data_IF_138515918557
#
_entry.id   IF_138515918557
#
_cell.length_a   1.000
_cell.length_b   1.000
_cell.length_c   1.000
_cell.angle_alpha   90.00
_cell.angle_beta   90.00
_cell.angle_gamma   90.00
#
_symmetry.space_group_name_H-M   'P 1'
#
loop_
_entity.id
_entity.type
_entity.pdbx_description
1 polymer ?
#
# COMPACT_ATOMS: atom_id res chain seq x y z
N UNK A 1 17.53 -7.31 41.62
CA UNK A 1 17.96 -7.77 40.25
C UNK A 1 16.90 -8.29 39.51
N UNK A 2 16.59 -7.79 38.39
CA UNK A 2 15.66 -7.95 37.42
C UNK A 2 16.01 -8.75 36.09
N UNK A 3 16.10 -9.41 36.09
CA UNK A 3 16.96 -10.40 34.41
C UNK A 3 16.36 -9.70 33.17
N UNK A 4 17.55 -9.83 32.46
CA UNK A 4 17.62 -9.71 30.91
C UNK A 4 16.47 -10.09 30.35
N UNK A 5 15.18 -9.73 30.31
CA UNK A 5 13.99 -10.06 29.21
C UNK A 5 13.73 -9.14 28.08
N UNK A 6 14.72 -7.85 27.62
CA UNK A 6 14.42 -7.14 26.50
C UNK A 6 14.44 -7.90 25.60
N UNK A 7 15.41 -8.69 24.83
CA UNK A 7 15.29 -9.07 23.75
C UNK A 7 14.03 -9.80 23.31
N UNK A 8 13.43 -10.68 24.47
CA UNK A 8 12.25 -11.49 23.88
C UNK A 8 11.20 -10.96 23.52
N UNK A 9 11.04 -10.07 24.30
CA UNK A 9 10.00 -8.93 24.14
C UNK A 9 10.07 -8.03 22.86
N UNK A 10 11.18 -8.09 22.20
CA UNK A 10 11.11 -7.25 20.87
C UNK A 10 10.82 -8.64 20.03
N UNK A 11 11.55 -9.94 20.19
CA UNK A 11 10.74 -11.00 19.80
C UNK A 11 9.96 -11.69 19.28
N UNK A 12 8.64 -10.86 20.71
CA UNK A 12 7.13 -10.72 20.53
C UNK A 12 6.37 -9.86 19.47
N UNK A 13 7.06 -8.98 19.53
CA UNK A 13 6.72 -7.61 18.95
C UNK A 13 6.70 -7.89 17.28
N UNK A 14 8.07 -8.17 16.99
CA UNK A 14 7.67 -8.94 15.57
C UNK A 14 7.20 -10.24 14.96
N UNK A 15 7.09 -10.82 16.16
CA UNK A 15 6.32 -11.73 15.65
C UNK A 15 4.85 -11.90 15.40
N UNK A 16 4.32 -10.77 16.59
CA UNK A 16 3.11 -10.30 16.14
C UNK A 16 2.83 -9.26 14.65
N UNK A 17 3.15 -8.76 14.67
CA UNK A 17 3.73 -8.16 13.16
C UNK A 17 3.35 -8.73 12.37
N UNK A 18 4.68 -9.53 12.17
CA UNK A 18 4.93 -10.86 11.15
C UNK A 18 3.59 -11.43 10.96
N UNK A 19 2.42 -11.80 11.86
CA UNK A 19 1.20 -12.75 11.47
C UNK A 19 0.17 -11.35 11.51
N UNK A 20 0.31 -10.62 11.24
CA UNK A 20 -0.90 -9.67 11.19
C UNK A 20 -0.48 -8.69 10.03
N UNK A 21 0.57 -8.60 9.16
CA UNK A 21 0.74 -7.33 8.04
C UNK A 21 2.01 -7.90 7.28
N UNK A 22 2.44 -9.42 7.42
CA UNK A 22 3.46 -10.01 6.51
C UNK A 22 3.09 -9.82 5.11
N UNK A 23 1.51 -10.33 5.00
CA UNK A 23 1.29 -10.48 3.29
C UNK A 23 0.80 -8.98 2.99
N UNK A 24 0.22 -7.92 3.49
CA UNK A 24 0.35 -6.47 3.35
C UNK A 24 1.78 -5.96 2.67
N UNK A 25 2.88 -6.31 3.73
CA UNK A 25 4.14 -5.81 3.45
C UNK A 25 4.51 -6.66 2.18
N UNK A 26 4.61 -7.76 1.75
CA UNK A 26 4.80 -8.47 0.92
C UNK A 26 4.26 -8.28 -0.71
N UNK A 27 3.26 -8.10 -0.95
CA UNK A 27 1.94 -7.35 -2.00
C UNK A 27 2.63 -6.42 -2.34
N UNK A 28 2.78 -5.05 -1.45
CA UNK A 28 3.21 -3.79 -1.87
C UNK A 28 4.76 -3.71 -2.30
N UNK A 29 5.42 -4.67 -1.50
CA UNK A 29 6.85 -5.18 -2.56
C UNK A 29 6.68 -5.36 -3.97
N UNK A 30 5.60 -5.44 -4.72
CA UNK A 30 5.22 -5.51 -6.09
C UNK A 30 5.79 -4.48 -7.13
N UNK A 31 5.27 -3.36 -6.33
CA UNK A 31 5.29 -1.73 -6.68
C UNK A 31 6.81 -1.37 -7.31
N UNK A 32 7.72 -1.30 -6.26
CA UNK A 32 9.15 -1.37 -6.28
C UNK A 32 9.32 -2.02 -7.40
N UNK A 33 9.38 -3.21 -7.34
CA UNK A 33 9.80 -4.62 -8.12
C UNK A 33 9.09 -3.82 -9.76
N UNK A 34 8.10 -3.80 -9.99
CA UNK A 34 7.67 -3.61 -11.58
C UNK A 34 8.39 -1.99 -11.77
N UNK A 35 8.80 -1.49 -10.66
CA UNK A 35 9.36 0.02 -11.05
C UNK A 35 11.04 -0.23 -11.58
N UNK A 36 11.66 -1.49 -11.02
CA UNK A 36 13.09 -1.78 -11.42
C UNK A 36 13.11 -2.07 -12.80
N UNK A 37 12.20 -3.14 -13.00
CA UNK A 37 11.84 -4.20 -13.95
C UNK A 37 11.30 -3.10 -15.39
N UNK A 38 10.55 -2.47 -15.12
CA UNK A 38 10.37 -1.22 -16.41
C UNK A 38 11.41 -0.35 -16.64
N UNK A 39 11.83 0.09 -14.95
CA UNK A 39 13.46 0.87 -15.16
C UNK A 39 14.45 0.37 -16.19
N UNK A 40 14.81 -0.92 -16.44
CA UNK A 40 15.69 -1.53 -17.49
C UNK A 40 16.73 -2.21 -16.59
N UNK A 41 16.00 -2.90 -15.24
CA UNK A 41 16.64 -4.04 -14.63
C UNK A 41 17.70 -4.72 -16.02
N UNK A 42 18.81 -5.08 -16.10
CA UNK A 42 19.30 -6.38 -16.22
C UNK A 42 19.62 -7.41 -15.87
N UNK A 43 20.16 -8.67 -16.13
CA UNK A 43 20.37 -9.50 -15.01
C UNK A 43 21.86 -9.51 -14.54
N UNK A 44 22.63 -8.84 -14.37
CA UNK A 44 23.68 -8.66 -13.96
C UNK A 44 23.90 -8.33 -12.50
N UNK A 45 25.20 -8.81 -12.01
CA UNK A 45 25.41 -8.74 -10.73
C UNK A 45 24.96 -7.74 -9.71
N UNK A 46 25.33 -6.44 -10.48
CA UNK A 46 25.50 -5.39 -9.76
C UNK A 46 23.74 -4.85 -9.57
N UNK A 47 23.09 -4.64 -11.25
CA UNK A 47 22.08 -4.85 -11.14
C UNK A 47 21.09 -5.45 -9.94
N UNK A 48 20.95 -7.26 -9.52
CA UNK A 48 20.46 -7.72 -8.78
C UNK A 48 20.88 -7.31 -7.52
N UNK A 49 21.83 -7.12 -6.90
CA UNK A 49 22.53 -6.42 -5.34
C UNK A 49 21.75 -5.11 -5.51
N UNK A 50 21.88 -4.08 -6.27
CA UNK A 50 20.94 -3.18 -6.12
C UNK A 50 19.39 -3.18 -5.65
N UNK A 51 18.87 -4.09 -6.97
CA UNK A 51 17.49 -4.41 -6.34
C UNK A 51 17.16 -5.04 -5.16
N UNK A 52 18.28 -5.97 -5.07
CA UNK A 52 18.01 -6.69 -3.51
C UNK A 52 17.96 -5.53 -2.28
N UNK A 53 18.82 -4.75 -2.16
CA UNK A 53 19.39 -3.47 -1.26
C UNK A 53 18.13 -2.67 -1.22
N UNK A 54 17.27 -2.49 -2.67
CA UNK A 54 16.22 -1.62 -2.32
C UNK A 54 15.05 -2.06 -1.98
N UNK A 55 14.55 -3.37 -2.61
CA UNK A 55 13.44 -4.51 -1.60
C UNK A 55 13.79 -4.48 -0.48
N UNK A 56 14.86 -4.58 0.31
CA UNK A 56 15.15 -5.09 1.40
C UNK A 56 14.74 -3.61 2.31
N UNK A 57 15.08 -2.29 1.55
CA UNK A 57 14.85 -1.20 2.42
C UNK A 57 13.28 -0.44 2.13
N UNK A 58 12.89 -1.36 1.38
CA UNK A 58 11.00 -0.93 0.95
C UNK A 58 10.82 -1.90 2.10
N UNK A 59 10.79 -3.15 2.03
CA UNK A 59 10.32 -4.15 3.06
C UNK A 59 10.65 -3.18 4.62
N UNK A 60 11.21 -2.83 5.15
CA UNK A 60 11.34 -2.89 6.18
C UNK A 60 10.39 -0.74 6.43
N UNK A 61 11.09 -0.05 5.22
CA UNK A 61 10.15 1.42 5.07
C UNK A 61 8.71 0.56 5.30
N UNK A 62 7.99 -0.24 4.52
CA UNK A 62 6.65 -0.48 4.45
C UNK A 62 5.63 -1.36 5.65
N UNK A 63 6.73 -2.03 6.67
CA UNK A 63 6.97 -2.47 7.63
C UNK A 63 6.87 -1.46 8.85
N UNK A 64 7.56 -0.38 8.55
CA UNK A 64 7.39 0.97 9.77
C UNK A 64 6.26 1.47 9.71
N UNK A 65 5.47 1.70 8.25
CA UNK A 65 4.65 2.45 7.76
C UNK A 65 2.95 1.51 8.65
N UNK A 66 3.18 0.10 8.39
CA UNK A 66 2.02 -0.66 9.11
C UNK A 66 2.46 -0.71 10.60
N UNK A 67 3.43 -0.72 10.94
CA UNK A 67 3.32 -0.23 12.28
C UNK A 67 3.12 0.71 12.89
N UNK A 68 3.66 1.93 12.18
CA UNK A 68 3.66 3.32 12.79
C UNK A 68 1.70 3.51 12.55
N UNK A 69 1.18 2.96 11.67
CA UNK A 69 -0.29 3.02 11.72
C UNK A 69 -1.01 2.51 12.96
N UNK A 70 -0.57 0.73 13.12
CA UNK A 70 -1.02 0.70 14.09
C UNK A 70 -0.97 0.90 15.40
N UNK A 71 -0.05 1.57 15.67
CA UNK A 71 0.64 2.41 17.28
C UNK A 71 -0.47 3.88 17.27
N UNK A 72 -0.11 4.47 16.14
CA UNK A 72 -0.99 5.60 16.02
C UNK A 72 -2.44 4.94 16.09
N UNK A 73 -3.04 4.32 15.29
CA UNK A 73 -4.94 3.56 15.62
C UNK A 73 -4.91 3.07 16.56
N UNK A 74 -4.30 2.53 17.82
CA UNK A 74 -4.16 1.87 18.98
C UNK A 74 -5.59 1.99 19.60
N UNK A 75 -6.20 3.10 20.05
CA UNK A 75 -7.29 3.58 20.58
C UNK A 75 -8.35 3.00 19.80
N UNK A 76 -8.60 3.82 18.46
CA UNK A 76 -9.59 3.38 17.61
C UNK A 76 -9.26 1.54 17.57
N UNK A 77 -8.75 1.09 17.44
CA UNK A 77 -8.71 -0.63 17.35
C UNK A 77 -9.52 -1.13 18.38
N UNK A 78 -9.43 -0.84 19.36
CA UNK A 78 -9.46 -1.40 20.66
C UNK A 78 -11.01 -1.31 20.60
N UNK A 79 -11.43 -0.24 20.02
CA UNK A 79 -13.27 -0.17 19.95
C UNK A 79 -13.82 -0.64 18.94
N UNK A 80 -13.00 -1.60 17.87
CA UNK A 80 -13.27 -1.74 16.70
C UNK A 80 -13.85 -3.48 17.53
N UNK A 81 -14.47 -3.95 17.45
CA UNK A 81 -14.81 -5.52 17.64
C UNK A 81 -14.57 -6.36 16.72
N UNK A 82 -14.12 -5.67 15.26
CA UNK A 82 -13.67 -6.81 14.44
C UNK A 82 -12.14 -6.87 14.81
N UNK A 83 -11.20 -6.15 15.25
CA UNK A 83 -9.91 -5.59 15.42
C UNK A 83 -9.50 -5.43 16.58
N UNK A 84 -10.01 -5.61 17.70
CA UNK A 84 -10.20 -5.72 19.42
C UNK A 84 -9.02 -6.59 19.77
N UNK A 85 -9.23 -8.06 19.51
CA UNK A 85 -8.57 -9.14 19.39
C UNK A 85 -6.96 -9.31 18.88
N UNK A 86 -6.65 -8.49 17.86
CA UNK A 86 -5.65 -7.93 16.80
C UNK A 86 -4.83 -7.57 17.64
N UNK A 87 -5.49 -5.96 18.50
CA UNK A 87 -4.67 -5.23 19.15
C UNK A 87 -3.36 -5.46 19.96
N UNK A 88 -2.10 -5.08 19.56
CA UNK A 88 -0.78 -5.48 20.34
C UNK A 88 -1.30 -5.46 21.69
N UNK A 89 -1.70 -4.14 22.54
CA UNK A 89 -1.73 -4.64 23.54
C UNK A 89 -2.92 -5.39 24.64
N UNK A 90 -3.63 -6.08 23.56
CA UNK A 90 -3.73 -7.15 24.24
C UNK A 90 -3.17 -8.13 24.33
N UNK A 91 -2.35 -8.52 23.76
CA UNK A 91 -0.91 -9.40 23.17
C UNK A 91 -0.15 -9.25 24.31
N UNK A 92 0.08 -8.50 25.26
CA UNK A 92 0.94 -7.55 26.75
C UNK A 92 2.33 -7.02 25.67
N UNK A 93 1.89 -6.60 24.43
CA UNK A 93 2.81 -5.60 23.62
C UNK A 93 2.70 -3.89 24.35
N UNK A 94 3.59 -3.31 24.55
CA UNK A 94 3.51 -1.94 25.04
C UNK A 94 3.69 -1.26 23.79
N UNK A 95 2.96 -0.18 24.04
CA UNK A 95 2.99 0.97 23.15
C UNK A 95 4.39 1.57 22.90
N UNK A 96 5.31 1.61 23.72
CA UNK A 96 6.57 2.24 23.78
C UNK A 96 7.39 1.13 22.45
N UNK A 97 7.21 -0.35 22.72
CA UNK A 97 8.07 -1.66 22.28
C UNK A 97 7.56 -1.37 20.23
N UNK A 98 6.07 -0.98 20.24
CA UNK A 98 5.89 -0.91 19.14
C UNK A 98 6.85 0.26 18.36
N UNK A 99 6.51 1.83 18.98
CA UNK A 99 7.19 2.93 18.72
C UNK A 99 8.73 2.42 18.50
N UNK A 100 9.47 1.91 19.44
CA UNK A 100 10.83 1.31 18.99
C UNK A 100 11.14 0.72 17.82
N UNK A 101 10.18 -0.35 17.75
CA UNK A 101 10.15 -1.23 16.41
C UNK A 101 9.83 -0.34 15.13
N UNK A 102 9.37 0.05 15.29
CA UNK A 102 8.97 1.22 13.80
C UNK A 102 9.59 2.21 13.48
N UNK A 103 10.83 3.10 14.76
CA UNK A 103 11.83 3.78 14.76
C UNK A 103 13.10 2.76 14.02
N UNK A 104 12.85 1.55 14.88
CA UNK A 104 14.36 0.79 13.90
C UNK A 104 14.21 0.55 12.67
N UNK A 105 12.93 0.24 12.42
CA UNK A 105 12.74 -0.12 11.23
C UNK A 105 12.95 0.96 10.20
N UNK A 106 12.31 2.57 10.26
CA UNK A 106 12.58 3.39 9.79
C UNK A 106 14.18 3.52 9.45
N UNK A 107 14.93 3.60 10.46
CA UNK A 107 16.56 3.45 10.32
C UNK A 107 17.08 2.32 9.68
N UNK A 108 16.81 0.99 9.31
CA UNK A 108 17.20 -0.14 8.75
C UNK A 108 16.82 0.57 6.84
N UNK A 109 15.73 1.09 7.27
CA UNK A 109 15.19 1.27 5.70
C UNK A 109 16.10 2.22 5.09
N UNK A 110 16.07 3.54 5.60
CA UNK A 110 17.22 4.70 5.65
C UNK A 110 18.87 4.26 5.17
N UNK A 111 19.41 3.05 5.91
CA UNK A 111 20.47 2.75 5.49
C UNK A 111 20.73 1.91 4.53
N UNK A 112 19.47 0.98 3.86
CA UNK A 112 19.14 0.62 2.70
C UNK A 112 19.28 1.08 1.57
N UNK A 113 18.42 2.20 1.81
CA UNK A 113 18.38 3.22 0.37
C UNK A 113 19.29 4.35 0.48
N UNK A 114 20.29 4.52 1.40
CA UNK A 114 21.95 5.41 1.33
C UNK A 114 22.27 4.26 0.54
N UNK A 115 23.05 3.21 0.94
CA UNK A 115 23.55 2.36 0.33
C UNK A 115 23.30 2.27 -1.57
N UNK A 116 22.05 2.38 -1.51
CA UNK A 116 21.56 2.23 -2.96
C UNK A 116 21.86 3.49 -3.94
N UNK A 117 21.71 5.11 -3.43
CA UNK A 117 21.69 6.26 -3.82
C UNK A 117 20.55 7.42 -3.26
N UNK A 118 21.11 8.73 -3.54
CA UNK A 118 20.97 10.01 -2.68
C UNK A 118 18.95 9.72 -2.89
N UNK A 119 18.58 9.96 -4.70
CA UNK A 119 17.58 9.84 -5.09
C UNK A 119 16.74 8.84 -4.56
N UNK A 120 16.88 7.14 -4.30
CA UNK A 120 16.60 6.38 -3.63
C UNK A 120 16.05 6.52 -1.98
N UNK A 121 16.71 7.41 -1.19
CA UNK A 121 16.88 8.11 0.07
C UNK A 121 15.79 9.05 0.04
N UNK A 122 15.64 9.87 -0.94
CA UNK A 122 15.08 11.04 -1.22
C UNK A 122 13.42 9.98 -1.53
N UNK A 123 13.05 9.39 -2.13
CA UNK A 123 11.76 9.22 -2.25
C UNK A 123 11.37 7.91 -1.29
N UNK A 124 12.21 7.03 -0.41
CA UNK A 124 12.02 6.43 0.65
C UNK A 124 12.03 7.32 2.09
N UNK A 125 11.89 8.36 2.15
CA UNK A 125 11.98 9.67 3.21
C UNK A 125 10.43 10.37 3.07
N UNK A 126 10.21 10.90 1.50
CA UNK A 126 9.46 11.33 1.01
C UNK A 126 8.00 9.98 1.55
N UNK A 127 8.26 9.32 1.35
CA UNK A 127 7.07 7.97 1.65
C UNK A 127 6.94 7.55 2.89
N UNK A 128 7.90 7.65 3.74
CA UNK A 128 8.17 8.12 5.40
C UNK A 128 7.22 9.46 5.91
N UNK A 129 7.45 10.17 5.05
CA UNK A 129 6.62 11.77 5.65
C UNK A 129 5.23 11.43 5.07
N UNK A 130 4.95 10.56 4.47
CA UNK A 130 3.33 10.58 3.85
C UNK A 130 2.44 9.69 5.13
N UNK A 131 3.45 8.45 5.11
CA UNK A 131 2.86 7.43 5.98
C UNK A 131 2.70 8.54 7.57
N UNK A 132 3.21 9.35 8.11
CA UNK A 132 3.00 9.85 9.43
C UNK A 132 2.21 11.01 9.41
N UNK A 133 1.90 11.69 8.04
CA UNK A 133 1.03 12.45 7.79
C UNK A 133 -0.33 11.79 7.73
N UNK A 134 -0.31 10.53 7.07
CA UNK A 134 -1.42 9.38 6.96
C UNK A 134 -2.03 9.30 8.93
N UNK A 135 -0.89 8.77 9.34
CA UNK A 135 -1.20 7.87 10.77
C UNK A 135 -1.49 9.33 11.90
N UNK A 136 -0.78 10.22 11.80
CA UNK A 136 -0.90 11.10 12.99
C UNK A 136 -1.45 12.40 12.54
N UNK A 137 -1.74 12.93 11.35
CA UNK A 137 -2.43 13.92 11.08
C UNK A 137 -3.78 14.22 10.75
N UNK A 138 -3.96 15.71 11.77
CA UNK A 138 -5.43 15.75 11.57
C UNK A 138 -6.21 16.22 10.29
N UNK A 139 -5.17 16.37 9.72
CA UNK A 139 -5.72 17.14 8.41
C UNK A 139 -5.65 16.87 6.89
N UNK A 140 -4.43 15.94 7.10
CA UNK A 140 -4.09 14.69 5.51
C UNK A 140 -3.95 13.35 6.33
N UNK A 141 -4.48 13.35 7.24
CA UNK A 141 -4.35 11.97 7.62
C UNK A 141 -5.81 10.71 7.53
N UNK A 142 -6.04 9.64 8.17
CA UNK A 142 -7.32 8.88 7.63
C UNK A 142 -8.89 9.60 8.35
N UNK A 143 -8.18 10.57 9.15
CA UNK A 143 -9.35 11.28 9.60
C UNK A 143 -10.05 12.12 8.82
N UNK A 144 -9.47 12.34 7.56
CA UNK A 144 -9.97 13.46 6.21
C UNK A 144 -10.11 12.76 5.20
N UNK A 145 -11.09 13.35 4.99
CA UNK A 145 -11.99 12.29 3.56
C UNK A 145 -11.28 13.19 2.16
N UNK A 146 -11.31 12.22 1.09
CA UNK A 146 -10.24 12.15 0.18
C UNK A 146 -8.76 12.58 0.66
N UNK A 147 -8.02 13.55 1.60
CA UNK A 147 -6.54 13.28 1.65
C UNK A 147 -6.05 11.87 2.05
N UNK A 148 -6.71 11.39 2.84
CA UNK A 148 -6.19 10.18 2.73
C UNK A 148 -5.93 9.21 1.40
N UNK A 149 -6.92 9.55 0.66
CA UNK A 149 -6.75 8.99 -0.51
C UNK A 149 -5.86 9.60 -1.22
N UNK A 150 -5.47 10.34 -1.66
CA UNK A 150 -4.43 11.55 -2.11
C UNK A 150 -3.35 10.91 -1.84
N UNK A 151 -2.85 10.92 -0.58
CA UNK A 151 -1.75 10.13 0.41
C UNK A 151 -1.27 8.50 -0.54
N UNK A 152 -2.77 8.10 -0.82
CA UNK A 152 -2.59 6.65 -1.18
C UNK A 152 -2.14 6.89 -2.80
N UNK A 153 -2.91 7.75 -3.22
CA UNK A 153 -1.87 7.79 -4.77
C UNK A 153 -1.05 8.20 -4.79
N UNK A 154 -0.34 9.36 -3.98
CA UNK A 154 1.33 9.50 -4.23
C UNK A 154 1.93 8.87 -3.22
N UNK A 155 1.67 8.05 -2.61
CA UNK A 155 2.29 7.11 -1.90
C UNK A 155 2.32 5.50 -2.95
N UNK A 156 1.50 5.51 -3.98
CA UNK A 156 1.63 4.51 -4.71
C UNK A 156 2.84 4.76 -5.95
N UNK A 157 2.05 6.00 -6.52
CA UNK A 157 3.32 6.35 -7.35
C UNK A 157 4.74 6.50 -6.80
N UNK A 158 5.29 6.56 -5.63
CA UNK A 158 6.29 6.78 -4.85
C UNK A 158 6.83 5.67 -4.75
N UNK A 159 6.03 4.59 -4.39
CA UNK A 159 6.26 3.74 -4.34
C UNK A 159 7.64 2.66 -5.56
N UNK A 160 6.05 2.93 -6.58
CA UNK A 160 6.89 2.22 -8.27
C UNK A 160 8.08 3.64 -8.52
N UNK A 161 7.96 4.62 -8.80
CA UNK A 161 9.20 5.50 -8.92
C UNK A 161 10.48 5.36 -8.05
N UNK A 162 10.36 4.93 -6.60
CA UNK A 162 11.61 4.01 -5.84
C UNK A 162 12.56 3.07 -6.67
N UNK A 163 11.44 2.03 -7.34
CA UNK A 163 12.30 1.16 -7.87
C UNK A 163 12.29 1.75 -9.45
N UNK A 164 11.43 2.13 -10.17
CA UNK A 164 12.10 2.93 -11.01
C UNK A 164 12.90 3.39 -11.53
N UNK A 165 13.58 4.73 -10.60
CA UNK A 165 15.01 5.14 -10.74
C UNK A 165 15.75 4.82 -10.43
N UNK A 166 15.73 3.33 -10.25
CA UNK A 166 17.18 2.71 -10.05
C UNK A 166 18.38 2.33 -11.26
N UNK A 167 17.21 1.93 -11.87
CA UNK A 167 17.81 2.17 -13.32
C UNK A 167 17.36 2.66 -14.70
N UNK A 168 16.53 3.89 -14.34
CA UNK A 168 16.39 4.71 -14.94
C UNK A 168 16.52 6.16 -14.64
N UNK A 169 16.55 7.22 -15.94
CA UNK A 169 16.45 8.82 -15.43
C UNK A 169 14.74 8.98 -15.33
N UNK A 170 14.17 9.80 -14.21
CA UNK A 170 13.14 10.39 -13.92
C UNK A 170 12.49 10.69 -15.29
N UNK A 171 11.22 10.48 -16.01
CA UNK A 171 10.68 10.70 -17.20
C UNK A 171 9.51 10.50 -17.15
N UNK A 172 8.73 11.11 -18.64
CA UNK A 172 7.52 11.25 -18.99
C UNK A 172 6.75 9.64 -18.28
N UNK A 173 7.85 8.64 -18.80
CA UNK A 173 7.03 7.31 -19.40
C UNK A 173 7.07 6.49 -17.93
N UNK A 174 7.72 6.90 -16.44
CA UNK A 174 8.53 6.81 -15.81
C UNK A 174 6.94 7.54 -14.68
N UNK A 175 6.65 8.69 -14.89
CA UNK A 175 5.43 9.39 -14.23
C UNK A 175 4.29 8.73 -14.74
N UNK A 176 3.84 8.34 -16.07
CA UNK A 176 3.14 7.77 -16.13
C UNK A 176 2.82 6.61 -15.67
N UNK A 177 3.54 5.59 -15.90
CA UNK A 177 2.88 4.24 -15.15
C UNK A 177 2.98 4.65 -13.83
N UNK A 178 3.99 4.98 -12.87
CA UNK A 178 3.63 5.34 -11.57
C UNK A 178 2.16 6.15 -11.13
N UNK A 179 1.41 7.15 -12.24
CA UNK A 179 0.38 7.04 -11.70
C UNK A 179 -0.56 6.22 -11.91
N UNK A 180 -0.50 5.02 -12.43
CA UNK A 180 -1.21 3.57 -12.73
C UNK A 180 -1.01 2.74 -11.16
N UNK A 181 -0.03 3.12 -10.64
CA UNK A 181 0.35 2.13 -9.67
C UNK A 181 -0.74 3.36 -8.27
N UNK A 182 -0.86 4.59 -8.48
CA UNK A 182 -1.56 5.90 -7.89
C UNK A 182 -2.36 5.25 -7.51
N UNK A 183 -3.51 5.30 -9.00
CA UNK A 183 -4.28 5.19 -8.62
C UNK A 183 -5.55 3.72 -8.28
N UNK A 184 -4.43 2.52 -8.55
CA UNK A 184 -4.63 1.58 -7.82
C UNK A 184 -4.56 1.24 -6.06
N UNK A 185 -3.44 2.32 -5.72
CA UNK A 185 -3.58 2.46 -4.53
C UNK A 185 -4.56 3.12 -3.40
N UNK A 186 -5.05 4.22 -4.21
CA UNK A 186 -6.18 4.78 -3.62
C UNK A 186 -7.74 4.65 -4.30
N UNK A 187 -7.80 4.07 -5.16
CA UNK A 187 -9.01 3.13 -5.41
C UNK A 187 -9.16 1.55 -4.38
N UNK A 188 -7.64 1.08 -4.19
CA UNK A 188 -7.84 0.18 -2.89
C UNK A 188 -7.96 0.52 -2.00
N UNK A 189 -7.68 2.12 -1.05
CA UNK A 189 -7.57 2.48 -0.08
C UNK A 189 -9.19 2.95 0.24
N UNK A 190 -9.95 3.97 -1.19
CA UNK A 190 -11.55 3.91 -0.54
C UNK A 190 -12.32 2.59 -0.65
N UNK A 191 -11.74 1.72 -0.91
CA UNK A 191 -12.66 0.19 -0.79
C UNK A 191 -12.26 -0.33 0.30
N UNK A 192 -11.12 -0.08 1.10
CA UNK A 192 -10.91 -0.65 2.47
C UNK A 192 -11.29 0.48 3.13
N UNK A 193 -11.75 2.14 2.92
CA UNK A 193 -12.74 2.70 3.96
C UNK A 193 -14.26 2.26 3.94
N UNK A 194 -14.95 1.72 2.40
CA UNK A 194 -16.20 0.98 3.05
C UNK A 194 -16.42 -0.27 3.52
N UNK A 195 -14.99 -0.98 3.69
CA UNK A 195 -14.87 -2.12 4.55
C UNK A 195 -15.05 -2.03 5.51
N UNK A 196 -14.32 -1.03 6.22
CA UNK A 196 -14.10 -0.57 7.20
C UNK A 196 -15.11 0.53 8.13
N UNK A 197 -16.11 1.07 7.04
CA UNK A 197 -17.06 1.98 7.73
C UNK A 197 -17.74 1.76 8.97
N UNK A 198 -18.09 0.23 9.49
CA UNK A 198 -18.53 0.68 10.59
C UNK A 198 -17.64 0.57 12.01
N UNK A 199 -16.39 -0.27 11.82
CA UNK A 199 -15.84 0.35 12.86
C UNK A 199 -15.18 1.95 12.71
N UNK A 200 -14.54 2.71 11.33
CA UNK A 200 -14.34 4.09 11.32
C UNK A 200 -15.88 4.66 12.23
N UNK A 201 -17.25 4.57 11.63
CA UNK A 201 -18.19 5.40 12.29
C UNK A 201 -18.18 5.45 13.87
N UNK A 202 -18.14 4.00 14.29
CA UNK A 202 -18.31 3.86 16.71
C UNK A 202 -16.89 4.45 16.84
N UNK A 203 -16.31 4.98 15.92
CA UNK A 203 -14.44 5.16 16.82
C UNK A 203 -15.06 6.64 16.15
N UNK A 204 -15.59 7.57 15.76
CA UNK A 204 -15.60 8.80 14.82
C UNK A 204 -14.53 9.65 13.79
N UNK A 205 -14.34 8.33 13.04
CA UNK A 205 -13.24 8.23 12.23
C UNK A 205 -14.25 8.76 10.99
N UNK A 206 -13.77 10.36 10.53
CA UNK A 206 -14.00 10.53 9.10
C UNK A 206 -13.59 10.15 8.19
N UNK A 207 -13.68 9.39 7.99
CA UNK A 207 -13.39 8.49 6.42
C UNK A 207 -14.26 9.07 5.08
N UNK A 208 -13.98 8.60 3.78
CA UNK A 208 -14.55 9.20 3.06
C UNK A 208 -15.86 8.13 3.19
N UNK A 209 -15.52 6.71 3.31
CA UNK A 209 -17.05 6.17 3.12
C UNK A 209 -17.68 6.43 4.61
N UNK A 210 -17.42 6.79 5.67
CA UNK A 210 -18.24 7.87 6.51
C UNK A 210 -18.93 9.09 6.45
N UNK A 211 -18.10 10.10 5.60
CA UNK A 211 -18.83 11.52 5.48
C UNK A 211 -19.79 11.24 3.98
N UNK A 212 -19.46 10.75 3.06
CA UNK A 212 -19.95 10.53 1.61
C UNK A 212 -20.73 9.31 1.68
N UNK A 213 -20.51 8.04 2.93
CA UNK A 213 -21.39 7.02 2.51
C UNK A 213 -20.72 5.97 1.68
N UNK A 214 -21.02 4.62 2.58
CA UNK A 214 -20.43 3.45 1.66
C UNK A 214 -20.36 3.69 0.00
N UNK A 215 -21.75 3.65 -0.48
CA UNK A 215 -21.97 3.46 -1.30
C UNK A 215 -21.05 4.99 -2.44
N UNK A 216 -21.26 5.36 -2.24
CA UNK A 216 -20.20 7.01 -2.88
C UNK A 216 -18.62 6.45 -3.29
N UNK A 217 -18.69 6.04 -1.89
CA UNK A 217 -17.14 5.99 -1.69
C UNK A 217 -16.70 4.73 -2.51
N UNK A 218 -17.53 3.96 -2.51
CA UNK A 218 -17.26 2.44 -3.75
C UNK A 218 -17.19 2.73 -4.87
N UNK A 219 -18.29 3.75 -5.14
CA UNK A 219 -18.52 4.22 -6.60
C UNK A 219 -17.08 5.23 -6.99
N UNK A 220 -16.73 5.82 -6.51
CA UNK A 220 -15.13 6.29 -6.34
C UNK A 220 -13.76 5.34 -6.28
N UNK A 221 -14.09 4.35 -5.72
CA UNK A 221 -13.19 2.97 -5.68
C UNK A 221 -13.08 2.77 -7.10
N UNK A 222 -14.53 2.43 -7.75
CA UNK A 222 -14.63 1.60 -9.14
C UNK A 222 -14.31 2.47 -10.24
N UNK A 223 -14.70 3.82 -9.94
CA UNK A 223 -14.46 5.34 -11.26
C UNK A 223 -12.42 4.97 -11.09
N UNK A 224 -11.62 5.11 -9.73
CA UNK A 224 -10.26 5.17 -9.91
C UNK A 224 -9.59 3.65 -10.57
N UNK A 225 -10.02 2.40 -11.07
CA UNK A 225 -10.04 1.48 -11.45
C UNK A 225 -9.99 1.53 -12.13
N UNK A 226 -11.64 2.18 -12.58
CA UNK A 226 -11.69 1.61 -14.56
C UNK A 226 -10.45 3.46 -15.25
N UNK A 227 -10.19 4.38 -14.10
CA UNK A 227 -9.29 5.08 -14.49
C UNK A 227 -7.53 4.44 -15.09
N UNK A 228 -7.71 3.76 -13.97
CA UNK A 228 -6.30 3.00 -14.14
C UNK A 228 -6.29 1.48 -15.08
N UNK A 229 -7.49 1.16 -15.36
CA UNK A 229 -7.66 0.14 -16.59
C UNK A 229 -7.43 1.24 -18.07
N UNK A 230 -8.09 1.55 -17.87
CA UNK A 230 -8.22 3.22 -19.30
C UNK A 230 -6.05 3.43 -19.22
N UNK A 231 -6.06 3.89 -18.79
CA UNK A 231 -4.20 4.39 -18.38
C UNK A 231 -3.50 3.36 -18.87
N UNK A 232 -3.99 2.20 -18.72
CA UNK A 232 -2.68 0.73 -18.96
C UNK A 232 -2.73 0.43 -20.34
N UNK A 233 -4.24 1.02 -20.89
CA UNK A 233 -4.57 0.49 -22.46
C UNK A 233 -3.84 1.92 -22.89
N UNK A 234 -4.11 2.82 -22.73
CA UNK A 234 -3.64 4.50 -23.38
C UNK A 234 -1.92 4.05 -23.51
N UNK A 235 -1.00 3.43 -22.30
CA UNK A 235 0.03 3.57 -22.27
C UNK A 235 0.57 1.93 -23.22
N UNK A 236 -0.20 1.12 -23.23
CA UNK A 236 0.04 0.23 -24.17
C UNK A 236 -0.44 0.93 -26.01
N UNK A 237 -0.79 2.01 -25.95
CA UNK A 237 -1.39 2.45 -27.55
C UNK A 237 -0.15 2.92 -27.75
N UNK A 238 0.76 3.96 -26.78
CA UNK A 238 1.98 4.33 -27.28
C UNK A 238 2.72 3.97 -26.99
N UNK A 239 2.39 2.27 -27.06
CA UNK A 239 4.02 0.91 -27.26
C UNK A 239 4.93 1.62 -25.97
N UNK A 240 3.98 2.45 -24.71
CA UNK A 240 5.12 2.31 -23.30
C UNK A 240 4.68 1.11 -22.60
N UNK A 241 4.44 0.32 -22.79
CA UNK A 241 3.91 -0.45 -21.96
C UNK A 241 3.67 -1.97 -23.45
N UNK A 242 3.74 -2.86 -22.60
CA UNK A 242 3.62 -4.35 -24.03
C UNK A 242 2.18 -4.34 -24.60
N UNK A 243 1.83 -4.47 -25.64
CA UNK A 243 0.36 -4.48 -26.42
C UNK A 243 -0.28 -5.32 -26.52
N UNK A 244 -0.01 -6.59 -25.10
CA UNK A 244 -0.97 -7.49 -24.38
C UNK A 244 -2.10 -7.05 -23.68
N UNK A 245 -1.18 -5.48 -23.03
CA UNK A 245 -2.26 -4.68 -22.06
C UNK A 245 -3.35 -4.04 -22.82
N UNK A 246 -3.81 -4.39 -23.67
CA UNK A 246 -4.81 -4.17 -24.45
C UNK A 246 -5.93 -4.69 -23.65
N UNK A 247 -5.62 -5.98 -23.49
CA UNK A 247 -6.54 -7.14 -23.54
C UNK A 247 -6.76 -6.89 -21.95
N UNK A 248 -6.79 -5.84 -21.43
CA UNK A 248 -7.18 -5.15 -19.57
C UNK A 248 -8.34 -4.82 -20.04
N UNK A 249 -9.08 -4.54 -21.06
CA UNK A 249 -10.55 -4.12 -21.19
C UNK A 249 -11.08 -5.77 -20.61
N UNK A 250 -10.78 -6.84 -20.93
CA UNK A 250 -11.50 -7.92 -20.00
C UNK A 250 -11.46 -7.80 -18.58
N UNK A 251 -10.39 -8.01 -18.12
CA UNK A 251 -10.32 -8.03 -16.48
C UNK A 251 -11.18 -6.62 -15.90
N UNK A 252 -11.03 -5.37 -16.41
CA UNK A 252 -12.44 -4.58 -16.37
C UNK A 252 -13.53 -4.60 -16.76
N UNK A 253 -14.04 -5.52 -17.64
CA UNK A 253 -15.48 -5.71 -17.62
C UNK A 253 -15.64 -7.13 -16.64
N UNK A 254 -15.01 -8.03 -15.92
CA UNK A 254 -15.16 -8.22 -14.87
C UNK A 254 -15.05 -7.79 -13.83
N UNK A 255 -14.21 -6.64 -13.49
CA UNK A 255 -14.29 -6.27 -12.23
C UNK A 255 -15.46 -5.08 -12.28
N UNK A 256 -15.62 -4.91 -13.07
CA UNK A 256 -17.88 -3.77 -13.31
C UNK A 256 -18.41 -4.89 -13.00
N UNK A 257 -18.72 -6.23 -13.17
CA UNK A 257 -19.42 -7.25 -13.13
C UNK A 257 -19.40 -7.44 -11.89
N UNK A 258 -18.16 -7.74 -10.77
CA UNK A 258 -18.38 -8.23 -9.80
C UNK A 258 -18.67 -7.15 -8.98
N UNK A 259 -18.15 -5.73 -9.51
CA UNK A 259 -18.77 -4.33 -8.62
C UNK A 259 -20.47 -4.38 -8.48
N UNK A 260 -20.89 -4.35 -9.36
CA UNK A 260 -22.18 -4.84 -9.40
C UNK A 260 -23.01 -5.66 -9.11
N UNK A 261 -22.28 -6.81 -8.77
CA UNK A 261 -23.16 -8.01 -7.92
C UNK A 261 -23.02 -8.00 -6.18
N UNK A 262 -21.47 -7.07 -6.26
CA UNK A 262 -21.17 -6.76 -4.86
C UNK A 262 -21.84 -5.12 -4.20
N UNK A 263 -22.67 -4.21 -5.23
CA UNK A 263 -23.35 -3.18 -4.75
C UNK A 263 -24.90 -4.54 -4.77
N UNK A 264 -25.34 -5.01 -5.35
CA UNK A 264 -26.22 -5.34 -5.11
C UNK A 264 -26.86 -6.08 -3.70
N UNK A 265 -25.62 -7.24 -3.30
CA UNK A 265 -25.69 -7.47 -2.27
C UNK A 265 -25.74 -6.85 -0.98
N UNK A 266 -25.36 -5.68 -0.79
CA UNK A 266 -25.30 -4.93 0.19
C UNK A 266 -23.91 -4.89 0.38
N UNK A 267 -23.80 -3.72 0.71
CA UNK A 267 -21.67 -3.17 0.80
C UNK A 267 -21.27 -4.03 2.36
N UNK A 268 -21.96 -4.92 2.60
CA UNK A 268 -21.30 -5.66 3.80
C UNK A 268 -19.43 -5.97 4.06
N UNK A 269 -19.61 -6.34 5.10
CA UNK A 269 -17.79 -6.56 5.30
C UNK A 269 -17.39 -7.72 4.59
N UNK A 270 -18.24 -8.64 4.25
CA UNK A 270 -17.53 -9.65 3.64
C UNK A 270 -18.26 -9.68 1.74
N UNK A 271 -18.78 -9.34 1.24
CA UNK A 271 -19.13 -8.63 -0.32
C UNK A 271 -17.99 -7.49 -0.64
N UNK A 272 -17.16 -6.98 0.67
CA UNK A 272 -16.10 -5.92 0.55
C UNK A 272 -15.39 -6.71 0.18
N UNK A 273 -14.90 -7.89 1.35
CA UNK A 273 -13.18 -8.43 1.68
C UNK A 273 -13.85 -9.14 0.28
N UNK A 274 -14.61 -10.01 -0.48
CA UNK A 274 -14.74 -10.66 -1.47
C UNK A 274 -14.30 -9.99 -2.97
N UNK A 275 -14.24 -8.76 -2.55
CA UNK A 275 -14.41 -7.86 -4.14
C UNK A 275 -13.02 -7.43 -3.99
N UNK A 276 -12.46 -7.35 -2.62
CA UNK A 276 -11.04 -7.43 -2.50
C UNK A 276 -9.83 -7.80 -3.08
N UNK A 277 -10.36 -8.75 -2.58
CA UNK A 277 -9.44 -10.50 -3.90
C UNK A 277 -9.55 -10.34 -4.68
N UNK A 278 -10.87 -10.23 -5.09
CA UNK A 278 -11.19 -10.55 -6.92
C UNK A 278 -10.50 -9.52 -7.97
N UNK A 279 -10.60 -7.83 -7.30
CA UNK A 279 -9.56 -6.81 -8.26
C UNK A 279 -7.76 -7.07 -8.16
N UNK A 280 -7.49 -7.59 -6.53
CA UNK A 280 -6.00 -7.78 -6.42
C UNK A 280 -5.55 -9.31 -7.09
N UNK A 281 -6.51 -10.06 -7.57
CA UNK A 281 -6.68 -10.92 -8.52
C UNK A 281 -6.26 -10.46 -10.03
N UNK A 282 -6.89 -9.76 -10.31
CA UNK A 282 -7.15 -9.21 -11.50
C UNK A 282 -5.82 -8.09 -11.85
N UNK A 283 -5.47 -6.99 -11.29
CA UNK A 283 -4.24 -6.10 -10.67
C UNK A 283 -3.01 -7.16 -10.99
N UNK A 284 -3.03 -8.23 -9.98
CA UNK A 284 -1.92 -9.44 -9.82
C UNK A 284 -1.76 -9.69 -11.68
N UNK A 285 -2.63 -10.18 -12.38
CA UNK A 285 -2.65 -10.89 -13.79
C UNK A 285 -2.37 -9.22 -14.44
N UNK A 286 -2.71 -8.31 -14.32
CA UNK A 286 -2.57 -7.18 -14.94
C UNK A 286 -0.70 -7.10 -15.27
N UNK A 287 -0.89 -6.66 -13.50
CA UNK A 287 0.92 -6.88 -13.37
C UNK A 287 1.73 -8.04 -14.39
N UNK A 288 1.27 -9.29 -14.31
CA UNK A 288 2.41 -9.97 -14.57
C UNK A 288 2.60 -9.55 -16.47
N UNK A 289 1.52 -9.21 -17.18
CA UNK A 289 1.04 -9.11 -18.16
C UNK A 289 2.27 -7.83 -18.78
N UNK A 290 2.56 -6.82 -17.77
CA UNK A 290 3.51 -5.98 -17.97
C UNK A 290 5.44 -5.87 -17.81
N UNK A 291 5.42 -7.15 -17.07
CA UNK A 291 7.05 -7.89 -17.49
C UNK A 291 6.87 -8.64 -18.77
N UNK A 292 5.90 -8.83 -19.51
CA UNK A 292 6.22 -9.69 -20.79
C UNK A 292 6.54 -8.69 -21.71
N UNK A 293 7.94 -9.15 -22.29
CA UNK A 293 9.03 -8.51 -23.45
C UNK A 293 8.62 -8.38 -24.73
#
# INVERSE_FOLDING_TARGET
MSSYRPIRDYVRVLGHFASIRSLEVLVLQASPFFGGFLGGFQFEWEDLIRLILLLLGSLFLTAHIFILNDWAGHNSDKRDPRRTTLVFTQQKISRVQVAHVAIAFLIVANIFFFMVGPLTMLFGAAIAVLSLLYSCSPRFGKVTPIAASINHLVGGMLHFLLGYTLFHELDGRGLAISLFFGLVFAGGHFNQEVRDYEGDSINGIRTSAVVFGPRRTFLASLSLFTLAYALIIGLAATSMLPNLLYGSFIPWFLHVAWSVQTLRQGLGFEAILKMQRRFRLLFAITGLAMLIR
#
